data_IF_523750382105
#
_entry.id   IF_523750382105
#
_cell.length_a   1.000
_cell.length_b   1.000
_cell.length_c   1.000
_cell.angle_alpha   90.00
_cell.angle_beta   90.00
_cell.angle_gamma   90.00
#
_symmetry.space_group_name_H-M   'P 1'
#
loop_
_entity.id
_entity.type
_entity.pdbx_description
1 polymer ?
#
# COMPACT_ATOMS: atom_id res chain seq x y z
N UNK A 1 7.36 -19.47 -2.99
CA UNK A 1 7.44 -19.30 -1.23
C UNK A 1 8.67 -19.49 -0.81
N UNK A 2 10.17 -19.51 -1.47
CA UNK A 2 11.28 -19.71 -0.49
C UNK A 2 12.15 -17.93 -0.49
N UNK A 3 13.00 -18.01 0.78
CA UNK A 3 13.44 -16.97 0.68
C UNK A 3 14.62 -17.43 1.28
N UNK A 4 15.20 -16.36 1.61
CA UNK A 4 16.93 -15.88 2.35
C UNK A 4 16.61 -14.57 3.34
N UNK A 5 16.88 -14.97 4.75
CA UNK A 5 16.43 -13.40 5.07
C UNK A 5 17.78 -13.32 6.59
N UNK A 6 18.01 -12.46 6.74
CA UNK A 6 19.05 -11.97 7.79
C UNK A 6 18.10 -11.40 8.64
N UNK A 7 17.49 -11.69 9.88
CA UNK A 7 16.59 -11.27 10.88
C UNK A 7 17.44 -10.51 12.03
N UNK A 8 16.76 -9.91 12.43
CA UNK A 8 17.18 -9.56 13.60
C UNK A 8 16.19 -10.34 15.23
N UNK A 9 17.18 -11.17 15.87
CA UNK A 9 16.39 -11.50 17.37
C UNK A 9 15.82 -10.94 18.03
N UNK A 10 15.73 -11.52 19.22
CA UNK A 10 14.98 -10.70 20.93
C UNK A 10 15.88 -10.19 21.35
N UNK A 11 17.15 -10.88 21.42
CA UNK A 11 18.15 -10.28 21.80
C UNK A 11 19.23 -9.32 21.22
N UNK A 12 18.68 -8.70 20.31
CA UNK A 12 19.31 -7.68 19.54
C UNK A 12 20.44 -8.01 18.53
N UNK A 13 20.23 -9.80 18.02
CA UNK A 13 21.55 -9.89 17.52
C UNK A 13 20.62 -10.40 15.97
N UNK A 14 21.91 -10.56 15.26
CA UNK A 14 21.56 -10.62 14.26
C UNK A 14 21.55 -12.06 13.39
N UNK A 15 20.15 -13.28 13.17
CA UNK A 15 20.87 -14.46 12.17
C UNK A 15 20.47 -14.82 10.82
N UNK A 16 20.91 -15.63 10.05
CA UNK A 16 20.73 -15.61 8.83
C UNK A 16 19.48 -17.35 9.15
N UNK A 17 18.86 -17.17 7.89
CA UNK A 17 18.01 -18.44 7.69
C UNK A 17 17.13 -18.64 6.61
N UNK A 18 16.95 -19.88 5.60
CA UNK A 18 16.53 -20.17 4.37
C UNK A 18 15.07 -21.02 4.78
N UNK A 19 14.20 -20.10 4.73
CA UNK A 19 12.61 -20.63 5.06
C UNK A 19 12.18 -20.88 3.70
N UNK A 20 10.88 -22.21 3.90
CA UNK A 20 10.22 -22.49 2.70
C UNK A 20 8.90 -22.33 3.37
N UNK A 21 7.53 -21.58 2.47
CA UNK A 21 6.24 -21.70 3.29
C UNK A 21 5.34 -21.55 2.10
N UNK A 22 5.60 -22.61 0.60
CA UNK A 22 4.77 -22.58 -0.12
C UNK A 22 3.61 -21.99 -0.14
N UNK A 23 2.52 -22.67 0.47
CA UNK A 23 1.00 -23.21 0.82
C UNK A 23 0.81 -21.44 1.06
N UNK A 24 1.39 -21.19 2.03
CA UNK A 24 0.65 -19.91 2.56
C UNK A 24 1.72 -18.56 1.44
N UNK A 25 2.61 -19.03 0.91
CA UNK A 25 3.01 -17.96 -0.08
C UNK A 25 1.80 -17.84 -1.14
N UNK A 26 1.35 -19.12 -1.89
CA UNK A 26 0.69 -19.25 -2.26
C UNK A 26 -0.91 -18.20 -1.99
N UNK A 27 -1.63 -18.16 -0.92
CA UNK A 27 -2.72 -18.13 0.00
C UNK A 27 -2.51 -16.05 0.19
N UNK A 28 -1.14 -16.33 0.33
CA UNK A 28 -0.71 -14.39 0.37
C UNK A 28 -0.87 -13.71 -0.46
N UNK A 29 -0.45 -14.36 -1.95
CA UNK A 29 -0.91 -13.61 -3.35
C UNK A 29 -2.27 -13.47 -3.53
N UNK A 30 -3.01 -14.52 -3.57
CA UNK A 30 -4.42 -14.05 -3.75
C UNK A 30 -5.23 -13.55 -2.65
N UNK A 31 -4.64 -13.78 -1.15
CA UNK A 31 -5.12 -12.72 -0.39
C UNK A 31 -4.71 -10.58 -0.86
N UNK A 32 -3.92 -10.92 -1.12
CA UNK A 32 -3.13 -9.37 -1.19
C UNK A 32 -3.99 -9.08 -2.47
N UNK A 33 -3.96 -9.69 -3.68
CA UNK A 33 -4.67 -9.38 -4.87
C UNK A 33 -6.19 -9.02 -4.64
N UNK A 34 -6.71 -9.99 -3.62
CA UNK A 34 -8.43 -9.45 -3.26
C UNK A 34 -8.27 -8.44 -2.77
N UNK A 35 -7.77 -8.30 -1.45
CA UNK A 35 -7.42 -6.90 -0.31
C UNK A 35 -7.27 -5.55 -1.42
N UNK A 36 -6.36 -5.84 -2.76
CA UNK A 36 -6.22 -4.62 -3.49
C UNK A 36 -7.17 -4.45 -4.21
N UNK A 37 -8.29 -5.07 -4.38
CA UNK A 37 -9.19 -5.07 -5.39
C UNK A 37 -10.80 -4.61 -4.46
N UNK A 38 -10.46 -5.14 -3.41
CA UNK A 38 -11.62 -4.80 -2.51
C UNK A 38 -11.53 -3.42 -1.65
N UNK A 39 -10.74 -3.09 -0.86
CA UNK A 39 -10.25 -1.94 -0.28
C UNK A 39 -9.81 -1.03 -0.35
N UNK A 40 -10.41 0.70 0.26
CA UNK A 40 -9.38 1.56 -0.04
C UNK A 40 -8.55 1.73 0.25
N UNK A 41 -7.78 2.73 -0.39
CA UNK A 41 -6.41 3.12 0.50
C UNK A 41 -6.33 3.26 1.13
N UNK A 42 -6.90 4.16 2.06
CA UNK A 42 -6.44 4.18 3.53
C UNK A 42 -6.70 2.91 4.54
N UNK A 43 -7.32 2.04 4.13
CA UNK A 43 -7.85 0.62 4.74
C UNK A 43 -6.38 -0.30 4.73
N UNK A 44 -6.20 0.00 3.24
CA UNK A 44 -4.73 -1.09 2.60
C UNK A 44 -3.41 -0.90 3.69
N UNK A 45 -3.55 0.73 3.77
CA UNK A 45 -2.20 1.45 4.36
C UNK A 45 -2.82 1.09 5.69
N UNK A 46 -3.43 0.78 6.47
CA UNK A 46 -4.06 0.46 7.96
C UNK A 46 -3.79 -0.62 8.31
N UNK A 47 -4.13 -1.68 7.16
CA UNK A 47 -3.76 -3.16 7.00
C UNK A 47 -2.34 -3.51 6.82
N UNK A 48 -1.58 -2.57 6.20
CA UNK A 48 -0.02 -3.15 6.14
C UNK A 48 0.71 -2.74 7.47
N UNK A 49 0.42 -1.06 8.16
CA UNK A 49 1.01 -1.15 9.25
C UNK A 49 0.96 -1.83 10.40
N UNK A 50 -0.83 -2.11 10.55
CA UNK A 50 -1.22 -2.81 11.60
C UNK A 50 -0.31 -4.21 11.88
N UNK A 51 -0.35 -4.63 10.39
CA UNK A 51 0.25 -6.26 9.95
C UNK A 51 1.23 -6.27 10.44
N UNK A 52 2.59 -5.55 10.19
CA UNK A 52 4.20 -5.45 10.21
C UNK A 52 4.14 -5.05 11.93
N UNK A 53 3.10 -4.34 12.11
CA UNK A 53 3.32 -4.15 14.07
C UNK A 53 3.44 -5.71 14.42
N UNK A 54 1.80 -6.77 14.17
CA UNK A 54 1.31 -7.68 15.04
C UNK A 54 2.61 -8.63 14.08
N UNK A 55 3.25 -8.76 13.07
CA UNK A 55 4.28 -9.64 12.99
C UNK A 55 5.44 -9.99 13.85
N UNK A 56 6.13 -8.33 13.90
CA UNK A 56 6.86 -8.23 15.62
C UNK A 56 6.25 -8.66 16.75
N UNK A 57 5.35 -8.11 17.12
CA UNK A 57 4.68 -9.10 18.48
C UNK A 57 4.53 -10.39 18.31
N UNK A 58 4.15 -11.06 17.10
CA UNK A 58 4.22 -12.41 17.07
C UNK A 58 5.57 -13.19 17.09
N UNK A 59 6.65 -12.55 16.36
CA UNK A 59 7.73 -13.04 16.45
C UNK A 59 8.39 -13.00 18.18
N UNK A 60 8.25 -11.91 19.04
CA UNK A 60 8.40 -11.93 19.98
C UNK A 60 7.75 -12.59 21.15
N UNK A 61 6.78 -13.47 20.77
CA UNK A 61 5.80 -14.34 22.04
C UNK A 61 4.90 -13.98 21.84
N UNK A 62 3.80 -12.47 22.27
CA UNK A 62 3.13 -12.06 22.26
C UNK A 62 1.90 -11.89 21.82
N UNK A 63 1.51 -13.12 21.31
CA UNK A 63 0.64 -13.27 20.01
C UNK A 63 -0.52 -13.60 21.08
N UNK A 64 -0.64 -13.31 22.24
CA UNK A 64 -2.14 -13.70 22.94
C UNK A 64 -2.62 -11.99 23.92
N UNK A 65 -1.19 -11.49 23.73
CA UNK A 65 -1.20 -9.89 24.57
C UNK A 65 -1.99 -9.29 24.21
N UNK A 66 -2.77 -8.14 24.88
CA UNK A 66 -3.79 -7.30 24.46
C UNK A 66 -3.45 -6.72 23.31
N UNK A 67 -2.05 -6.18 23.23
CA UNK A 67 -1.44 -5.17 21.78
C UNK A 67 -2.01 -6.24 20.90
N UNK A 68 -1.98 -7.64 20.66
CA UNK A 68 -1.70 -8.41 19.60
C UNK A 68 -3.25 -8.75 19.28
N UNK A 69 -4.36 -8.75 20.19
CA UNK A 69 -5.65 -9.04 20.32
C UNK A 69 -6.20 -7.38 19.48
N UNK A 70 -5.71 -6.14 19.72
CA UNK A 70 -6.06 -5.01 19.34
C UNK A 70 -5.65 -4.84 18.02
N UNK A 71 -4.65 -5.56 17.36
CA UNK A 71 -4.43 -5.32 16.25
C UNK A 71 -4.64 -6.57 15.48
N UNK A 72 -5.12 -7.53 15.56
CA UNK A 72 -5.36 -8.96 15.00
C UNK A 72 -7.01 -8.77 14.82
N UNK A 73 -7.33 -8.15 15.77
CA UNK A 73 -8.93 -8.07 15.46
C UNK A 73 -9.83 -7.78 14.33
N UNK A 74 -9.48 -6.21 14.04
CA UNK A 74 -9.67 -5.62 13.24
C UNK A 74 -9.10 -5.86 11.67
N UNK A 75 -7.68 -6.66 11.58
CA UNK A 75 -7.66 -7.04 10.68
C UNK A 75 -8.25 -8.52 10.19
N UNK A 76 -8.72 -9.01 11.04
CA UNK A 76 -10.30 -10.44 10.53
C UNK A 76 -11.42 -9.80 10.43
N UNK A 77 -11.96 -8.95 11.30
CA UNK A 77 -13.48 -8.64 11.20
C UNK A 77 -13.63 -7.32 10.16
N UNK A 78 -12.73 -6.34 9.77
CA UNK A 78 -12.81 -5.44 8.98
C UNK A 78 -12.49 -5.56 8.00
N UNK A 79 -11.22 -6.14 7.72
CA UNK A 79 -10.16 -6.59 5.98
C UNK A 79 -11.00 -7.94 5.93
N UNK A 80 -10.61 -9.07 6.52
CA UNK A 80 -10.66 -10.39 6.59
C UNK A 80 -12.36 -10.76 5.92
N UNK A 81 -12.91 -10.18 6.74
CA UNK A 81 -14.60 -10.74 6.46
C UNK A 81 -15.65 -10.09 5.00
N UNK A 82 -14.77 -9.31 4.09
CA UNK A 82 -14.82 -8.81 3.19
C UNK A 82 -13.86 -9.64 2.11
N UNK A 83 -12.79 -10.18 2.15
CA UNK A 83 -12.29 -10.80 1.40
C UNK A 83 -12.76 -12.03 0.99
N UNK A 84 -13.72 -12.04 0.11
CA UNK A 84 -14.10 -13.00 -0.61
C UNK A 84 -14.03 -13.09 -2.40
N UNK A 85 -13.81 -13.86 -3.04
CA UNK A 85 -13.24 -14.07 -4.73
C UNK A 85 -12.20 -15.00 -5.18
N UNK A 86 -11.94 -14.82 -6.37
CA UNK A 86 -11.19 -16.15 -6.73
C UNK A 86 -10.12 -14.93 -7.37
N UNK A 87 -8.97 -15.97 -7.40
CA UNK A 87 -7.59 -15.45 -8.18
C UNK A 87 -6.60 -16.37 -9.15
N UNK A 88 -6.77 -16.29 -9.78
CA UNK A 88 -6.29 -17.50 -11.19
C UNK A 88 -5.01 -17.31 -11.50
N UNK A 89 -3.97 -18.02 -10.99
CA UNK A 89 -2.72 -17.72 -11.11
C UNK A 89 -1.79 -18.95 -12.24
N UNK A 90 -0.26 -18.68 -13.01
CA UNK A 90 0.36 -19.25 -13.25
C UNK A 90 1.60 -19.39 -12.55
N UNK A 91 1.74 -20.41 -12.04
CA UNK A 91 3.09 -21.03 -11.33
C UNK A 91 3.96 -21.21 -12.00
N UNK A 92 5.65 -20.98 -12.42
CA UNK A 92 6.42 -21.23 -12.89
C UNK A 92 7.46 -22.05 -11.56
N UNK A 93 8.75 -21.09 -11.42
CA UNK A 93 9.70 -21.85 -11.27
C UNK A 93 10.24 -20.54 -9.57
N UNK A 94 10.12 -20.87 -8.30
CA UNK A 94 10.15 -19.94 -7.35
C UNK A 94 9.06 -19.24 -7.11
N UNK A 95 9.42 -18.03 -7.09
CA UNK A 95 8.54 -16.77 -7.03
C UNK A 95 8.21 -16.34 -8.58
N UNK A 96 8.34 -16.67 -9.62
CA UNK A 96 8.34 -16.47 -10.62
C UNK A 96 6.39 -16.95 -10.72
N UNK A 97 5.66 -16.08 -11.09
CA UNK A 97 4.36 -16.48 -11.10
C UNK A 97 3.51 -14.99 -12.16
N UNK A 98 2.17 -15.56 -12.72
CA UNK A 98 1.53 -14.36 -12.89
C UNK A 98 0.10 -14.70 -12.66
N UNK A 99 -0.50 -13.24 -12.33
CA UNK A 99 -1.58 -13.01 -11.88
C UNK A 99 -2.68 -13.63 -13.32
N UNK A 100 -2.81 -14.59 -13.89
CA UNK A 100 -4.38 -14.37 -15.04
C UNK A 100 -5.68 -13.49 -14.74
N UNK A 101 -6.27 -14.20 -13.76
CA UNK A 101 -7.57 -13.26 -13.46
C UNK A 101 -8.10 -13.53 -12.05
N UNK A 102 -8.61 -11.90 -11.93
CA UNK A 102 -9.38 -11.50 -10.17
C UNK A 102 -10.86 -11.47 -10.75
N UNK A 103 -11.35 -12.37 -9.74
CA UNK A 103 -13.10 -12.71 -9.65
C UNK A 103 -13.63 -11.96 -8.42
N UNK A 104 -14.83 -11.52 -8.12
CA UNK A 104 -15.42 -11.62 -6.89
C UNK A 104 -17.07 -10.41 -7.02
N UNK A 105 -17.67 -10.95 -5.69
CA UNK A 105 -18.89 -10.03 -5.58
C UNK A 105 -18.53 -8.62 -4.97
N UNK A 106 -17.13 -8.53 -4.04
CA UNK A 106 -16.82 -6.93 -3.06
C UNK A 106 -15.81 -6.24 -4.04
N UNK A 107 -15.42 -6.15 -5.50
CA UNK A 107 -14.68 -5.75 -5.96
C UNK A 107 -15.36 -4.31 -6.25
N UNK A 108 -14.38 -3.54 -5.67
CA UNK A 108 -14.47 -1.77 -6.04
C UNK A 108 -13.83 -1.21 -7.23
N UNK A 109 -12.74 -2.31 -7.84
CA UNK A 109 -13.04 -2.58 -9.23
C UNK A 109 -13.58 -1.99 -9.85
N UNK A 110 -14.36 -1.20 -10.48
CA UNK A 110 -15.49 -0.84 -11.68
C UNK A 110 -15.06 -0.17 -12.64
N UNK A 111 -14.40 -0.60 -13.90
CA UNK A 111 -14.45 0.43 -14.39
C UNK A 111 -15.21 0.70 -15.52
N UNK A 112 -16.02 0.37 -15.40
CA UNK A 112 -17.67 0.87 -16.17
C UNK A 112 -17.97 2.51 -15.79
N UNK A 113 -17.42 2.38 -14.26
CA UNK A 113 -18.09 3.52 -13.42
C UNK A 113 -16.88 4.72 -13.58
N UNK A 114 -16.12 4.22 -14.44
CA UNK A 114 -15.32 5.45 -14.52
C UNK A 114 -14.91 5.80 -16.26
N UNK A 115 -16.31 5.04 -17.13
CA UNK A 115 -16.29 5.24 -18.55
C UNK A 115 -16.60 6.53 -18.85
N UNK A 116 -15.97 7.41 -20.13
CA UNK A 116 -16.25 8.58 -20.56
C UNK A 116 -16.88 8.18 -21.96
N UNK A 117 -17.27 7.18 -22.27
CA UNK A 117 -17.82 6.38 -23.92
C UNK A 117 -19.22 7.50 -23.96
N UNK A 118 -20.14 7.51 -22.74
CA UNK A 118 -20.90 8.26 -23.10
C UNK A 118 -21.59 9.19 -21.66
N UNK A 119 -21.72 10.93 -22.15
CA UNK A 119 -21.51 12.12 -21.71
C UNK A 119 -22.57 11.96 -20.33
N UNK A 120 -23.96 11.28 -20.96
CA UNK A 120 -25.03 11.23 -20.04
C UNK A 120 -24.98 10.54 -18.44
N UNK A 121 -23.86 9.91 -18.53
CA UNK A 121 -23.84 9.21 -17.22
C UNK A 121 -22.78 9.26 -16.59
N UNK A 122 -21.56 10.34 -16.97
CA UNK A 122 -20.41 10.19 -16.33
C UNK A 122 -20.58 10.83 -15.07
N UNK A 123 -19.24 10.07 -14.23
CA UNK A 123 -19.18 10.53 -12.83
C UNK A 123 -18.97 12.13 -12.73
N UNK A 124 -17.58 12.25 -13.40
CA UNK A 124 -17.32 13.52 -13.40
C UNK A 124 -17.25 14.33 -14.92
N UNK A 125 -16.75 15.33 -14.88
CA UNK A 125 -16.46 16.33 -16.31
C UNK A 125 -15.19 16.81 -16.26
N UNK A 126 -14.93 17.10 -17.36
CA UNK A 126 -13.55 17.35 -17.31
C UNK A 126 -12.84 18.68 -16.14
N UNK A 127 -14.04 19.75 -15.95
CA UNK A 127 -13.84 21.26 -15.51
C UNK A 127 -14.00 20.15 -14.03
N UNK A 128 -14.65 19.33 -13.45
CA UNK A 128 -14.59 19.03 -11.99
C UNK A 128 -12.66 18.52 -11.60
N UNK A 129 -12.19 18.07 -12.19
CA UNK A 129 -10.92 18.10 -12.29
C UNK A 129 -10.35 18.92 -12.23
N UNK A 130 -10.18 20.48 -12.97
CA UNK A 130 -9.34 21.67 -12.92
C UNK A 130 -9.84 22.19 -11.40
N UNK A 131 -11.16 22.01 -10.96
CA UNK A 131 -11.81 22.41 -9.83
C UNK A 131 -10.97 21.89 -8.32
N UNK A 132 -10.69 20.67 -8.38
CA UNK A 132 -9.84 19.84 -7.70
C UNK A 132 -8.41 20.37 -7.72
N UNK A 133 -8.14 20.45 -8.71
CA UNK A 133 -6.44 20.84 -8.41
C UNK A 133 -6.25 22.16 -8.14
N UNK A 134 -7.54 23.22 -8.01
CA UNK A 134 -7.65 24.69 -7.82
C UNK A 134 -7.01 24.63 -6.26
N UNK A 135 -8.10 23.32 -5.58
CA UNK A 135 -7.78 23.15 -4.36
C UNK A 135 -6.67 23.00 -3.55
N UNK A 136 -5.44 22.85 -4.56
CA UNK A 136 -4.07 22.05 -3.63
C UNK A 136 -3.20 23.49 -3.99
N UNK A 137 -3.41 24.75 -4.62
CA UNK A 137 -2.68 25.92 -4.82
C UNK A 137 -2.04 25.66 -3.68
N UNK A 138 -2.63 26.33 -2.28
CA UNK A 138 -2.73 27.00 -0.86
C UNK A 138 -1.65 26.31 -0.46
N UNK A 139 -2.00 24.88 -0.22
CA UNK A 139 -0.65 23.87 0.34
C UNK A 139 0.81 24.05 -0.59
N UNK A 140 0.43 23.83 -2.13
CA UNK A 140 1.73 24.05 -2.86
C UNK A 140 2.26 25.77 -2.30
N UNK A 141 1.82 26.43 -2.38
CA UNK A 141 2.32 27.87 -2.10
C UNK A 141 3.72 27.91 -0.58
N UNK A 142 2.63 26.91 0.11
CA UNK A 142 2.89 27.00 2.02
C UNK A 142 4.08 26.11 1.87
N UNK A 143 4.19 24.88 0.73
CA UNK A 143 5.28 24.14 0.84
C UNK A 143 6.60 24.54 0.06
N UNK A 144 6.11 25.52 -1.31
CA UNK A 144 7.39 26.53 -1.78
C UNK A 144 7.86 26.97 -0.33
N UNK A 145 6.95 28.07 -0.10
CA UNK A 145 8.13 28.60 1.32
C UNK A 145 8.68 27.67 2.20
N UNK A 146 8.12 26.62 2.54
CA UNK A 146 9.00 26.21 3.42
C UNK A 146 10.34 25.47 3.13
N UNK A 147 10.88 25.52 1.33
CA UNK A 147 11.65 25.00 0.65
C UNK A 147 12.80 26.45 1.23
N UNK A 148 12.48 27.67 0.96
CA UNK A 148 13.14 28.80 1.39
C UNK A 148 13.77 28.69 3.26
N UNK A 149 12.66 28.34 3.94
CA UNK A 149 12.79 28.08 5.62
C UNK A 149 14.27 26.60 5.58
N UNK A 150 13.52 26.17 4.99
CA UNK A 150 15.27 24.83 4.73
C UNK A 150 16.36 25.56 3.89
N UNK A 151 16.24 26.25 3.24
CA UNK A 151 17.84 27.18 2.79
C UNK A 151 18.31 27.76 3.54
N UNK A 152 17.54 28.32 4.44
CA UNK A 152 18.05 29.28 5.58
C UNK A 152 18.42 28.35 6.47
N UNK A 153 17.93 27.45 6.86
CA UNK A 153 18.45 26.31 8.11
C UNK A 153 19.47 25.95 7.64
N UNK A 154 20.08 25.91 6.51
CA UNK A 154 21.38 25.05 5.75
C UNK A 154 20.87 23.79 5.37
N UNK A 155 19.84 23.01 5.61
CA UNK A 155 19.10 21.78 5.51
C UNK A 155 19.30 21.52 3.90
N UNK A 156 18.95 22.59 2.72
CA UNK A 156 18.90 22.36 1.68
C UNK A 156 19.87 23.23 1.19
N UNK A 157 21.49 22.61 0.69
CA UNK A 157 22.28 23.36 -0.61
C UNK A 157 22.07 24.44 -1.75
N UNK A 158 22.56 25.57 -1.23
CA UNK A 158 22.34 26.47 -2.38
C UNK A 158 22.68 26.91 -3.89
N UNK A 159 23.03 24.91 -3.85
CA UNK A 159 23.51 24.60 -5.21
C UNK A 159 21.69 25.03 -6.66
N UNK A 160 22.39 25.24 -7.47
CA UNK A 160 21.21 25.41 -8.93
C UNK A 160 20.79 24.14 -8.77
N UNK A 161 20.57 22.81 -8.16
CA UNK A 161 20.00 21.23 -8.38
C UNK A 161 19.29 20.91 -7.51
N UNK A 162 17.81 20.12 -8.81
CA UNK A 162 16.94 19.31 -8.26
C UNK A 162 16.07 20.33 -7.90
N UNK A 163 16.16 21.47 -7.33
CA UNK A 163 15.33 21.92 -6.46
C UNK A 163 14.41 23.35 -6.92
N UNK A 164 15.36 23.86 -8.27
CA UNK A 164 15.13 25.25 -8.68
C UNK A 164 14.68 24.48 -9.80
N UNK A 165 12.89 25.28 -9.90
CA UNK A 165 11.98 25.02 -11.36
C UNK A 165 12.76 26.17 -11.93
N UNK A 166 13.71 25.59 -12.95
CA UNK A 166 14.58 26.47 -14.10
C UNK A 166 12.75 27.44 -14.95
N UNK A 167 13.15 28.74 -14.97
CA UNK A 167 12.15 29.90 -15.76
C UNK A 167 11.91 28.79 -16.61
N UNK A 168 10.31 28.38 -17.34
CA UNK A 168 10.48 27.34 -18.52
C UNK A 168 9.41 28.93 -19.27
N UNK A 169 10.61 29.28 -20.17
CA UNK A 169 10.50 29.83 -20.84
C UNK A 169 10.57 28.83 -22.51
#
# INVERSE_FOLDING_TARGET
>A
GMSDQIENRIIEAKSRGIYEGPGLALLHIAYERLVTAIHNENTIENYRTMGRRLGRLLYEGRWFDPQSLMLREPLLRWVGSAVTGEVTLRLRRGDDYSILDTTGPHLTYAPERLSMERVEDQAFGPLDRIGQLTMRNLDIDDSRSKLDVYRQAGTIGSGAGLFELGDGR
#
